data_IF_567862501242
#
_entry.id   IF_567862501242
#
_cell.length_a   1.000
_cell.length_b   1.000
_cell.length_c   1.000
_cell.angle_alpha   90.00
_cell.angle_beta   90.00
_cell.angle_gamma   90.00
#
_symmetry.space_group_name_H-M   'P 1'
#
loop_
_entity.id
_entity.type
_entity.pdbx_description
1 polymer ?
#
# COMPACT_ATOMS: atom_id res chain seq x y z
N UNK A 1 11.78 0.42 -11.47
CA UNK A 1 11.24 0.94 -10.26
C UNK A 1 12.41 0.22 -9.67
N UNK A 2 13.03 0.65 -8.56
CA UNK A 2 14.27 -0.22 -7.15
C UNK A 2 13.92 0.71 -6.36
N UNK A 3 13.85 -0.57 -5.49
CA UNK A 3 13.49 -0.35 -3.93
C UNK A 3 15.62 -0.08 -3.21
N UNK A 4 15.54 0.69 -2.55
CA UNK A 4 16.93 1.06 -1.85
C UNK A 4 16.87 0.20 -0.44
N UNK A 5 18.17 -0.68 0.04
CA UNK A 5 17.87 -1.25 1.46
C UNK A 5 19.17 -1.27 1.95
N UNK A 6 19.24 -0.36 2.90
CA UNK A 6 20.31 -0.12 3.91
C UNK A 6 20.46 -1.23 4.64
N UNK A 7 22.26 -1.70 4.21
CA UNK A 7 22.50 -2.71 5.50
C UNK A 7 23.12 -2.45 6.41
N UNK A 8 22.82 -2.16 7.76
CA UNK A 8 23.56 -1.54 8.86
C UNK A 8 24.82 -2.32 9.42
N UNK A 9 24.80 -3.67 9.28
CA UNK A 9 25.95 -4.78 9.88
C UNK A 9 27.13 -4.28 8.68
N UNK A 10 27.10 -3.85 7.14
CA UNK A 10 27.53 -3.34 6.44
C UNK A 10 28.12 -2.82 5.77
N UNK A 11 27.44 -1.90 6.17
CA UNK A 11 27.62 0.38 6.09
C UNK A 11 26.84 0.41 4.57
N UNK A 12 26.45 -0.24 4.00
CA UNK A 12 26.14 -0.49 2.65
C UNK A 12 24.71 -0.52 1.91
N UNK A 13 24.13 0.45 0.88
CA UNK A 13 23.36 0.43 0.41
C UNK A 13 23.09 -0.73 -0.74
N UNK A 14 21.86 -1.79 -0.97
CA UNK A 14 22.12 -2.53 -1.94
C UNK A 14 20.35 -2.10 -2.45
N UNK A 15 20.27 -2.65 -4.09
CA UNK A 15 19.44 -2.05 -5.26
C UNK A 15 18.46 -3.67 -4.66
N UNK A 16 17.40 -3.50 -5.17
CA UNK A 16 16.56 -4.55 -5.45
C UNK A 16 15.88 -4.43 -6.56
N UNK A 17 15.95 -5.33 -7.81
CA UNK A 17 15.00 -4.54 -8.77
C UNK A 17 13.91 -5.13 -8.79
N UNK A 18 13.09 -4.31 -9.76
CA UNK A 18 11.53 -4.52 -9.89
C UNK A 18 11.00 -5.03 -10.95
N UNK A 19 10.49 -6.10 -11.51
CA UNK A 19 10.56 -7.04 -12.87
C UNK A 19 9.92 -6.01 -13.05
N UNK A 20 8.96 -5.94 -12.83
CA UNK A 20 7.35 -4.99 -14.05
C UNK A 20 7.27 -3.21 -13.49
N UNK A 21 7.61 -2.77 -14.67
CA UNK A 21 7.67 -1.10 -14.59
C UNK A 21 6.30 -0.88 -15.02
N UNK A 22 5.87 -1.43 -15.49
CA UNK A 22 4.53 -0.76 -16.09
C UNK A 22 3.40 -0.65 -15.59
N UNK A 23 2.94 -0.88 -14.20
CA UNK A 23 2.23 -1.39 -13.33
C UNK A 23 2.01 -0.18 -12.36
N UNK A 24 3.10 0.84 -12.44
CA UNK A 24 3.56 1.56 -11.53
C UNK A 24 3.00 3.07 -11.80
N UNK A 25 1.70 3.66 -11.49
CA UNK A 25 1.35 4.98 -12.16
C UNK A 25 0.87 5.81 -10.93
N UNK A 26 1.42 5.50 -9.53
CA UNK A 26 1.02 5.86 -8.43
C UNK A 26 2.00 5.92 -7.50
N UNK A 27 2.48 7.74 -6.79
CA UNK A 27 3.62 7.63 -6.12
C UNK A 27 3.75 7.19 -4.94
N UNK A 28 2.43 6.38 -4.12
CA UNK A 28 2.29 5.76 -2.96
C UNK A 28 2.55 4.45 -2.91
N UNK A 29 3.85 4.02 -2.55
CA UNK A 29 4.86 2.31 -2.05
C UNK A 29 4.76 2.52 -0.70
N UNK A 30 4.21 1.53 -0.13
CA UNK A 30 4.53 1.42 1.77
C UNK A 30 5.06 0.04 1.85
N UNK A 31 6.42 0.55 2.07
CA UNK A 31 7.55 -1.29 2.48
C UNK A 31 6.33 -1.55 4.28
N UNK A 32 5.84 -3.01 3.66
CA UNK A 32 5.52 -3.29 5.54
C UNK A 32 6.84 -4.63 5.46
N UNK A 33 7.19 -4.37 6.65
CA UNK A 33 7.92 -5.56 7.58
C UNK A 33 7.12 -6.13 8.38
N UNK A 34 7.73 -7.65 8.80
CA UNK A 34 6.84 -8.79 9.44
C UNK A 34 7.68 -9.06 10.18
N UNK A 35 8.42 -9.07 11.68
CA UNK A 35 9.33 -9.99 12.19
C UNK A 35 9.06 -11.39 11.60
N UNK A 36 9.85 -12.09 11.20
CA UNK A 36 10.64 -13.05 11.02
C UNK A 36 9.43 -14.10 9.52
N UNK A 37 9.11 -12.98 8.83
CA UNK A 37 8.21 -13.51 7.26
C UNK A 37 9.14 -12.63 6.01
N UNK A 38 8.69 -12.84 4.62
CA UNK A 38 9.27 -12.36 3.94
C UNK A 38 8.72 -10.93 3.62
N UNK A 39 9.25 -10.02 3.79
CA UNK A 39 8.91 -8.75 3.80
C UNK A 39 8.16 -8.25 2.05
N UNK A 40 6.79 -7.63 2.61
CA UNK A 40 5.89 -6.83 1.76
C UNK A 40 5.97 -5.81 1.63
N UNK A 41 5.47 -5.16 -0.02
CA UNK A 41 5.56 -4.12 0.28
C UNK A 41 3.51 -4.33 -0.64
N UNK A 42 3.25 -3.15 -0.83
CA UNK A 42 1.88 -2.76 -1.47
C UNK A 42 2.05 -1.37 -2.28
N UNK A 43 1.22 -0.97 -3.38
CA UNK A 43 0.91 -0.13 -4.33
C UNK A 43 -0.80 -0.16 -4.25
N UNK A 44 -1.22 0.63 -5.31
CA UNK A 44 -2.36 0.97 -5.79
C UNK A 44 -2.22 1.72 -6.63
N UNK A 45 -3.26 1.23 -7.53
CA UNK A 45 -3.44 1.34 -8.79
C UNK A 45 -4.49 2.11 -8.86
N UNK A 46 -4.82 3.28 -10.00
CA UNK A 46 -6.00 3.89 -9.97
C UNK A 46 -6.96 3.73 -11.14
N UNK A 47 -6.56 2.82 -12.13
CA UNK A 47 -7.72 2.43 -12.69
C UNK A 47 -6.97 0.77 -13.69
N UNK A 48 -8.16 0.37 -13.27
CA UNK A 48 -9.24 -0.03 -12.33
C UNK A 48 -8.72 0.61 -10.71
N UNK A 49 -9.16 0.21 -9.81
CA UNK A 49 -8.66 0.39 -8.00
C UNK A 49 -8.49 -0.61 -7.94
N UNK A 50 -6.90 -0.91 -7.52
CA UNK A 50 -6.62 -2.39 -7.38
C UNK A 50 -5.06 -2.18 -6.29
N UNK A 51 -5.67 -2.78 -5.14
CA UNK A 51 -4.27 -2.86 -4.50
C UNK A 51 -3.35 -3.66 -4.71
N UNK A 52 -2.21 -3.99 -5.32
CA UNK A 52 -1.10 -4.89 -5.87
C UNK A 52 -0.34 -5.26 -4.14
N UNK A 53 -0.17 -6.83 -3.82
CA UNK A 53 1.34 -7.00 -2.69
C UNK A 53 1.79 -7.68 -3.28
N UNK A 54 3.25 -7.19 -3.00
CA UNK A 54 4.17 -7.82 -3.62
C UNK A 54 5.06 -9.23 -2.50
N UNK A 55 6.01 -9.83 -3.09
CA UNK A 55 6.50 -10.50 -1.62
C UNK A 55 8.32 -10.22 -1.85
N UNK A 56 9.30 -10.40 -1.28
CA UNK A 56 10.47 -10.84 -1.47
C UNK A 56 10.65 -12.25 -1.30
N UNK A 57 11.50 -12.39 -2.50
CA UNK A 57 12.10 -13.49 -2.79
C UNK A 57 13.03 -13.73 -3.54
N UNK A 58 13.72 -15.22 -3.37
CA UNK A 58 15.00 -15.69 -4.39
C UNK A 58 15.14 -15.66 -5.57
N UNK A 59 15.55 -15.69 -6.79
CA UNK A 59 15.57 -15.76 -8.01
C UNK A 59 16.44 -17.17 -7.90
N UNK A 60 16.20 -17.90 -9.39
CA UNK A 60 16.62 -19.12 -9.27
C UNK A 60 18.51 -19.70 -9.09
N UNK A 61 19.11 -17.71 -9.11
CA UNK A 61 20.44 -17.38 -9.09
C UNK A 61 20.90 -17.30 -7.51
N UNK A 62 19.56 -17.37 -6.59
CA UNK A 62 19.39 -16.70 -5.51
C UNK A 62 19.55 -14.93 -5.37
N UNK A 63 19.41 -14.58 -6.41
CA UNK A 63 19.45 -13.26 -5.90
C UNK A 63 18.45 -12.57 -5.29
N UNK A 64 18.09 -11.33 -4.75
CA UNK A 64 16.78 -10.81 -3.86
C UNK A 64 16.12 -10.12 -4.65
N UNK A 65 14.30 -10.58 -5.01
CA UNK A 65 13.89 -9.88 -6.22
C UNK A 65 12.21 -10.15 -5.41
N UNK A 66 11.41 -8.79 -5.88
CA UNK A 66 10.34 -8.88 -5.57
C UNK A 66 8.96 -9.54 -6.75
N UNK A 67 8.49 -10.20 -5.89
CA UNK A 67 7.33 -11.08 -6.67
C UNK A 67 5.97 -10.43 -6.46
N UNK A 68 5.08 -10.19 -7.34
CA UNK A 68 3.72 -10.35 -7.21
C UNK A 68 2.93 -11.18 -6.38
N UNK A 69 2.47 -10.82 -5.59
CA UNK A 69 2.24 -12.02 -4.80
C UNK A 69 0.53 -12.24 -5.15
N UNK A 70 -0.11 -11.21 -4.93
CA UNK A 70 -1.95 -10.97 -5.22
C UNK A 70 -2.74 -9.85 -5.62
N UNK A 71 -3.48 -9.77 -6.26
CA UNK A 71 -4.07 -8.29 -6.68
C UNK A 71 -5.22 -8.26 -5.85
N UNK A 72 -5.77 -7.42 -4.91
CA UNK A 72 -7.29 -7.23 -4.75
C UNK A 72 -8.14 -6.04 -5.13
N UNK A 73 -9.37 -6.26 -5.38
CA UNK A 73 -9.79 -5.53 -6.04
C UNK A 73 -10.77 -4.10 -5.03
N UNK A 74 -10.51 -2.90 -4.86
CA UNK A 74 -10.62 -1.95 -4.33
C UNK A 74 -12.52 -2.05 -4.12
N UNK A 75 -12.73 -2.17 -5.54
CA UNK A 75 -14.13 -1.32 -5.64
C UNK A 75 -14.97 -2.64 -4.93
N UNK A 76 -14.96 -3.79 -4.93
CA UNK A 76 -15.36 -4.79 -4.17
C UNK A 76 -14.74 -5.14 -2.63
N UNK A 77 -14.12 -4.48 -2.20
CA UNK A 77 -13.45 -4.91 -0.78
C UNK A 77 -13.65 -3.40 -0.10
N UNK A 78 -14.43 -2.26 -0.49
CA UNK A 78 -14.37 -1.08 0.16
C UNK A 78 -16.19 -1.31 0.07
N UNK A 79 -16.77 -0.25 1.17
CA UNK A 79 -17.87 0.04 1.34
C UNK A 79 -18.70 0.37 -0.05
N UNK A 80 -19.76 0.32 -0.13
CA UNK A 80 -20.72 0.61 -1.40
C UNK A 80 -20.50 1.96 -0.84
N UNK A 81 -20.08 3.15 -2.84
CA UNK A 81 -20.14 4.52 -2.61
C UNK A 81 -19.09 5.30 -1.81
N UNK A 82 -17.48 4.19 -1.30
CA UNK A 82 -16.28 4.45 -1.50
C UNK A 82 -15.95 5.48 -2.04
N UNK A 83 -15.78 4.79 -3.33
CA UNK A 83 -14.75 4.73 -4.83
C UNK A 83 -16.19 5.34 -5.91
N UNK A 84 -15.65 6.53 -6.18
CA UNK A 84 -17.26 6.82 -7.48
C UNK A 84 -16.16 7.04 -8.75
N UNK A 85 -16.60 5.97 -9.64
CA UNK A 85 -15.61 5.17 -10.70
C UNK A 85 -16.31 6.15 -11.98
N UNK A 86 -15.48 6.34 -12.65
CA UNK A 86 -15.73 7.79 -13.86
C UNK A 86 -16.22 6.62 -14.88
N UNK A 87 -17.55 6.26 -14.78
CA UNK A 87 -18.20 5.76 -16.32
C UNK A 87 -19.41 6.37 -17.04
N UNK A 88 -19.21 7.30 -16.70
CA UNK A 88 -20.64 8.06 -17.32
C UNK A 88 -20.06 9.75 -17.33
N UNK A 89 -19.50 10.22 -17.06
CA UNK A 89 -19.78 12.23 -17.13
C UNK A 89 -18.64 12.61 -17.49
N UNK A 90 -17.96 13.46 -18.18
CA UNK A 90 -16.76 14.24 -19.37
C UNK A 90 -16.19 15.29 -17.90
N UNK A 91 -16.34 15.22 -16.83
CA UNK A 91 -15.43 15.56 -15.27
C UNK A 91 -14.82 15.22 -15.21
N UNK A 92 -13.49 15.02 -15.73
CA UNK A 92 -12.38 14.78 -15.01
C UNK A 92 -11.98 14.87 -13.50
N UNK A 93 -12.75 16.00 -13.38
CA UNK A 93 -13.24 16.49 -11.50
C UNK A 93 -13.50 15.28 -10.18
N UNK A 94 -13.97 14.51 -10.88
CA UNK A 94 -14.79 13.51 -9.74
C UNK A 94 -14.39 11.98 -10.08
N UNK A 95 -12.89 11.26 -10.41
CA UNK A 95 -12.36 10.67 -10.29
C UNK A 95 -11.86 10.35 -8.55
N UNK A 96 -11.91 9.72 -7.86
CA UNK A 96 -11.69 9.04 -6.95
C UNK A 96 -10.06 8.75 -7.07
N UNK A 97 -9.59 9.16 -5.68
CA UNK A 97 -7.75 8.89 -5.77
C UNK A 97 -7.55 8.05 -4.66
N UNK A 98 -7.29 6.82 -4.63
CA UNK A 98 -6.35 6.12 -3.43
C UNK A 98 -5.34 5.81 -2.76
N UNK A 99 -4.55 6.29 -1.72
CA UNK A 99 -3.73 6.52 -1.39
C UNK A 99 -3.14 5.61 -0.69
N UNK A 100 -2.21 4.83 0.26
CA UNK A 100 -1.84 3.82 0.90
C UNK A 100 -0.61 4.68 1.82
N UNK A 101 -1.47 4.96 2.98
CA UNK A 101 -1.17 5.86 3.82
C UNK A 101 0.08 5.58 5.24
N UNK A 102 -0.33 3.69 5.33
CA UNK A 102 0.48 3.31 6.01
C UNK A 102 0.10 1.97 6.24
N UNK A 103 0.71 1.06 7.45
CA UNK A 103 0.37 -0.48 7.53
C UNK A 103 1.09 -0.30 8.88
N UNK A 104 -0.08 -1.26 9.85
CA UNK A 104 0.71 -1.67 11.14
C UNK A 104 1.36 -2.89 11.08
N UNK A 105 2.93 -2.48 12.01
CA UNK A 105 3.42 -3.67 11.70
C UNK A 105 3.35 -5.03 12.39
N UNK A 106 4.20 -6.19 12.17
CA UNK A 106 3.69 -7.54 12.27
C UNK A 106 2.19 -7.90 12.63
N UNK A 107 1.27 -7.00 11.49
CA UNK A 107 -0.34 -7.28 11.46
C UNK A 107 -0.32 -7.73 9.65
N UNK A 108 -1.50 -8.07 9.43
CA UNK A 108 -2.25 -7.89 7.94
C UNK A 108 -2.94 -6.86 7.67
N UNK A 109 -3.05 -5.82 8.36
CA UNK A 109 -3.43 -4.60 8.39
C UNK A 109 -2.57 -3.66 7.72
N UNK A 110 -3.93 -2.84 6.73
CA UNK A 110 -3.48 -1.20 6.37
C UNK A 110 -4.41 -0.41 6.25
N UNK A 111 -3.64 1.06 5.67
CA UNK A 111 -4.34 2.57 6.18
C UNK A 111 -4.35 2.70 4.77
N UNK A 112 -5.65 3.09 4.32
CA UNK A 112 -6.19 3.62 2.65
C UNK A 112 -6.76 4.98 3.09
N UNK A 113 -5.92 6.12 2.31
CA UNK A 113 -7.16 6.86 2.15
C UNK A 113 -7.45 7.15 0.90
N UNK A 114 -8.85 7.95 0.83
CA UNK A 114 -9.74 7.32 -0.01
C UNK A 114 -10.24 8.78 -0.79
N UNK A 115 -9.60 9.95 -1.55
CA UNK A 115 -10.67 10.82 -1.93
C UNK A 115 -11.18 11.04 -3.00
N UNK A 116 -12.59 12.26 -2.59
CA UNK A 116 -13.46 12.06 -3.78
C UNK A 116 -13.22 12.89 -4.84
N UNK A 117 -13.08 12.95 -5.74
CA UNK A 117 -12.67 13.78 -6.63
C UNK A 117 -12.04 15.48 -6.46
N UNK A 118 -12.62 16.35 -6.53
CA UNK A 118 -11.70 18.04 -6.08
C UNK A 118 -11.67 18.02 -4.69
N UNK A 119 -12.69 17.10 -4.06
CA UNK A 119 -12.73 17.71 -2.43
C UNK A 119 -11.14 17.59 -1.92
N UNK A 120 -10.95 18.24 -1.29
CA UNK A 120 -9.68 18.18 -0.39
C UNK A 120 -9.91 17.44 0.82
N UNK A 121 -10.71 16.56 0.97
CA UNK A 121 -11.43 15.71 2.29
C UNK A 121 -11.58 14.22 1.64
N UNK A 122 -10.85 13.59 2.09
CA UNK A 122 -10.79 12.29 1.92
C UNK A 122 -11.08 11.41 2.75
N UNK A 123 -11.73 10.08 3.05
CA UNK A 123 -11.98 9.13 4.16
C UNK A 123 -10.76 7.88 4.08
N UNK A 124 -10.53 7.85 5.46
CA UNK A 124 -9.81 6.88 6.09
C UNK A 124 -10.55 5.20 6.08
N UNK A 125 -9.73 4.57 5.65
CA UNK A 125 -10.04 2.88 5.12
C UNK A 125 -9.11 1.83 6.31
N UNK A 126 -9.48 1.48 7.32
CA UNK A 126 -8.57 0.00 7.84
C UNK A 126 -8.91 -0.96 7.26
N UNK A 127 -7.84 -1.84 6.33
CA UNK A 127 -8.26 -2.96 5.84
C UNK A 127 -7.57 -4.08 6.04
N UNK A 128 -8.40 -5.32 6.37
CA UNK A 128 -7.94 -6.26 7.00
C UNK A 128 -7.49 -7.37 6.19
N UNK A 129 -6.36 -7.74 5.62
CA UNK A 129 -6.06 -8.14 4.68
C UNK A 129 -6.65 -9.80 4.66
N UNK A 130 -6.56 -10.38 5.36
CA UNK A 130 -6.65 -11.80 5.85
C UNK A 130 -7.98 -11.89 5.67
N UNK A 131 -9.02 -10.81 6.44
CA UNK A 131 -10.26 -11.17 6.53
C UNK A 131 -10.84 -10.72 5.12
N UNK A 132 -10.38 -9.86 4.44
CA UNK A 132 -11.08 -9.35 3.29
C UNK A 132 -11.83 -8.01 3.31
N UNK A 133 -11.37 -7.26 4.65
CA UNK A 133 -12.93 -6.57 5.22
C UNK A 133 -11.94 -5.13 5.26
N UNK A 134 -13.01 -4.22 4.53
CA UNK A 134 -12.39 -2.68 4.95
C UNK A 134 -13.22 -2.04 6.07
N UNK A 135 -13.19 -1.20 6.66
CA UNK A 135 -13.50 -0.41 7.74
C UNK A 135 -13.47 0.86 8.00
N UNK A 136 -14.28 1.77 7.70
CA UNK A 136 -14.33 3.34 7.54
C UNK A 136 -13.64 3.71 9.07
N UNK A 137 -12.86 4.29 9.27
CA UNK A 137 -11.90 4.50 10.69
C UNK A 137 -11.94 5.74 10.52
N UNK A 138 -11.93 6.92 10.02
CA UNK A 138 -12.06 8.73 9.54
C UNK A 138 -12.43 9.14 8.43
N UNK A 139 -13.42 10.36 8.53
CA UNK A 139 -14.23 10.69 7.74
C UNK A 139 -13.74 12.70 7.46
N UNK A 140 -13.91 12.79 6.65
CA UNK A 140 -13.33 14.08 5.98
C UNK A 140 -12.00 14.86 6.44
N UNK A 141 -11.03 14.24 6.15
CA UNK A 141 -9.69 14.22 6.95
C UNK A 141 -9.11 15.15 5.46
N UNK A 142 -8.12 15.60 5.62
CA UNK A 142 -7.24 16.58 4.86
C UNK A 142 -6.15 15.96 4.67
N UNK A 143 -5.74 15.75 5.52
CA UNK A 143 -4.00 14.80 5.08
C UNK A 143 -4.27 14.13 6.84
N UNK A 144 -3.11 12.94 6.19
CA UNK A 144 -3.25 11.62 7.10
C UNK A 144 -1.66 11.81 7.19
N UNK A 145 -0.95 11.81 8.08
CA UNK A 145 0.46 11.60 8.33
C UNK A 145 0.39 10.36 9.04
N UNK A 146 1.14 9.43 8.84
CA UNK A 146 1.76 8.28 9.59
C UNK A 146 1.99 8.68 10.86
N UNK A 147 1.84 8.24 12.10
CA UNK A 147 2.61 9.59 13.30
C UNK A 147 3.73 8.62 13.77
N UNK A 148 3.75 7.33 13.35
CA UNK A 148 4.64 6.04 13.88
C UNK A 148 4.73 4.84 12.75
N UNK A 149 5.71 4.99 11.69
CA UNK A 149 6.02 3.46 11.48
C UNK A 149 6.53 2.73 13.24
N UNK A 150 6.14 1.64 13.39
CA UNK A 150 5.74 1.05 14.79
C UNK A 150 7.17 0.87 15.05
N UNK A 151 8.15 1.33 16.28
CA UNK A 151 8.74 0.49 16.83
C UNK A 151 8.70 -0.31 17.78
N UNK A 152 7.93 -1.28 18.10
CA UNK A 152 8.15 -1.67 19.45
C UNK A 152 9.19 -1.81 20.28
N UNK A 153 9.70 -0.73 20.99
CA UNK A 153 11.01 -1.06 21.51
C UNK A 153 11.07 -2.60 21.96
N UNK A 154 12.22 -3.39 21.98
CA UNK A 154 12.30 -4.59 22.11
C UNK A 154 12.79 -4.49 23.62
N UNK A 155 11.56 -5.64 24.11
CA UNK A 155 11.98 -5.70 26.03
C UNK A 155 13.11 -6.42 25.64
N UNK A 156 14.35 -5.79 26.21
CA UNK A 156 15.61 -6.23 26.12
C UNK A 156 15.07 -7.26 27.16
N UNK A 157 15.58 -8.65 27.65
CA UNK A 157 16.27 -9.52 28.80
C UNK A 157 16.71 -10.50 27.87
#
# INVERSE_FOLDING_TARGET
>A
MSAFEYQLGADRISVIEMLQTSMFRGIFISLMSLDDGPLRFANVLQDPFRLCLWLREKDANGAERWAHARTIDLETLLPDGALVSSFNTADVLWVATVELIGFAEDTDVIFLLVCKGACLHGDVYMIQLNLGRATKVLEGVTNVFPYTNFCIPGICF
#
